data_IF_132100168931
#
_entry.id   IF_132100168931
#
_cell.length_a   1.000
_cell.length_b   1.000
_cell.length_c   1.000
_cell.angle_alpha   90.00
_cell.angle_beta   90.00
_cell.angle_gamma   90.00
#
_symmetry.space_group_name_H-M   'P 1'
#
loop_
_entity.id
_entity.type
_entity.pdbx_description
1 polymer ?
#
# COMPACT_ATOMS: atom_id res chain seq x y z
N UNK A 1 -48.93 9.58 -67.68
CA UNK A 1 -47.65 9.94 -67.10
C UNK A 1 -47.21 10.70 -65.84
N UNK A 2 -47.29 10.08 -64.84
CA UNK A 2 -46.24 8.96 -64.15
C UNK A 2 -46.67 9.31 -62.47
N UNK A 3 -46.72 8.19 -61.99
CA UNK A 3 -46.59 8.15 -60.68
C UNK A 3 -45.85 8.74 -60.03
N UNK A 4 -45.90 9.28 -58.67
CA UNK A 4 -44.25 9.59 -57.50
C UNK A 4 -44.87 8.35 -56.51
N UNK A 5 -43.54 7.60 -56.55
CA UNK A 5 -43.03 6.50 -55.60
C UNK A 5 -41.82 7.36 -54.80
N UNK A 6 -41.46 7.25 -53.38
CA UNK A 6 -41.19 7.54 -52.88
C UNK A 6 -39.60 7.07 -52.31
N UNK A 7 -38.57 7.22 -52.85
CA UNK A 7 -36.86 6.65 -52.88
C UNK A 7 -36.25 6.98 -51.36
N UNK A 8 -36.35 5.78 -50.63
CA UNK A 8 -35.70 5.86 -49.07
C UNK A 8 -34.12 6.68 -49.10
N UNK A 9 -33.81 7.40 -47.65
CA UNK A 9 -32.94 8.24 -47.55
C UNK A 9 -31.71 6.69 -47.20
N UNK A 10 -30.84 6.42 -47.34
CA UNK A 10 -29.63 5.77 -47.39
C UNK A 10 -29.03 6.61 -45.76
N UNK A 11 -28.44 6.25 -44.86
CA UNK A 11 -27.80 6.48 -43.81
C UNK A 11 -26.54 7.22 -44.13
N UNK A 12 -25.62 8.08 -43.99
CA UNK A 12 -24.75 8.62 -44.24
C UNK A 12 -23.10 7.63 -43.62
N UNK A 13 -22.54 7.95 -44.24
CA UNK A 13 -21.50 6.70 -44.02
C UNK A 13 -20.61 7.95 -42.48
N UNK A 14 -20.71 7.23 -41.48
CA UNK A 14 -19.56 6.99 -40.45
C UNK A 14 -18.59 7.33 -40.71
N UNK A 15 -17.85 8.62 -40.42
CA UNK A 15 -16.07 9.09 -40.60
C UNK A 15 -15.25 8.25 -39.85
N UNK A 16 -14.39 7.58 -41.31
CA UNK A 16 -13.20 6.50 -40.28
C UNK A 16 -12.37 7.51 -39.66
N UNK A 17 -12.37 7.77 -38.35
CA UNK A 17 -10.73 8.33 -37.76
C UNK A 17 -9.72 7.33 -38.89
N UNK A 18 -8.93 8.68 -39.17
CA UNK A 18 -7.62 7.77 -39.28
C UNK A 18 -6.40 6.94 -38.74
N UNK A 19 -6.48 5.75 -38.64
CA UNK A 19 -5.72 4.89 -38.23
C UNK A 19 -4.24 5.66 -38.49
N UNK A 20 -3.33 6.38 -38.10
CA UNK A 20 -1.80 6.35 -38.28
C UNK A 20 -1.18 5.26 -38.22
N UNK A 21 -0.66 4.77 -39.35
CA UNK A 21 0.09 3.88 -38.93
C UNK A 21 1.45 4.29 -38.52
N UNK A 22 1.53 3.34 -37.21
CA UNK A 22 2.64 3.51 -36.58
C UNK A 22 3.88 2.54 -36.97
N UNK A 23 4.57 3.08 -37.47
CA UNK A 23 5.55 2.19 -38.19
C UNK A 23 6.65 1.15 -37.40
N UNK A 24 6.78 0.35 -38.15
CA UNK A 24 7.30 -1.18 -38.35
C UNK A 24 8.54 -1.18 -37.83
N UNK A 25 9.42 0.02 -36.82
CA UNK A 25 10.28 -0.54 -36.47
C UNK A 25 10.64 0.00 -35.21
N UNK A 26 10.10 -1.05 -33.93
CA UNK A 26 10.29 -0.73 -32.89
C UNK A 26 11.56 -1.63 -32.61
N UNK A 27 12.86 -0.73 -32.19
CA UNK A 27 13.74 -1.78 -31.26
C UNK A 27 13.30 -2.11 -30.14
N UNK A 28 13.23 -3.44 -29.71
CA UNK A 28 13.19 -3.97 -28.44
C UNK A 28 13.97 -2.96 -26.96
N UNK A 29 13.62 -2.83 -26.24
CA UNK A 29 13.60 -1.53 -25.36
C UNK A 29 13.61 -2.44 -23.96
N UNK A 30 14.54 -2.80 -23.36
CA UNK A 30 14.24 -3.96 -21.99
C UNK A 30 13.52 -2.82 -20.76
N UNK A 31 12.75 -3.37 -20.35
CA UNK A 31 12.19 -2.75 -19.05
C UNK A 31 12.57 -2.88 -17.94
N UNK A 32 12.21 -1.88 -17.68
CA UNK A 32 13.19 -1.29 -16.04
C UNK A 32 12.13 -1.73 -15.14
N UNK A 33 11.98 -2.69 -14.15
CA UNK A 33 11.04 -3.26 -13.55
C UNK A 33 11.25 -1.86 -12.01
N UNK A 34 9.88 -2.32 -11.81
CA UNK A 34 9.52 -1.33 -10.31
C UNK A 34 8.79 -2.37 -9.30
N UNK A 35 9.12 -2.14 -8.34
CA UNK A 35 8.58 -2.84 -7.13
C UNK A 35 7.89 -2.27 -6.67
N UNK A 36 6.88 -2.99 -6.13
CA UNK A 36 5.24 -3.14 -5.22
C UNK A 36 4.99 -3.52 -4.28
N UNK A 37 4.27 -3.15 -3.80
CA UNK A 37 3.97 -4.03 -1.84
C UNK A 37 2.25 -3.66 -1.92
N UNK A 38 1.92 -4.82 -1.10
CA UNK A 38 0.74 -5.39 -1.01
C UNK A 38 0.03 -4.86 0.59
N UNK A 39 -0.26 -4.31 0.70
CA UNK A 39 -0.78 -3.68 1.99
C UNK A 39 -2.13 -4.59 2.88
N UNK A 40 -1.58 -5.55 3.69
CA UNK A 40 -2.92 -6.25 4.22
C UNK A 40 -3.72 -5.72 5.37
N UNK A 41 -4.73 -5.07 4.50
CA UNK A 41 -6.33 -4.69 5.34
C UNK A 41 -7.05 -5.04 5.14
N UNK A 42 -7.16 -5.91 3.85
CA UNK A 42 -8.40 -7.20 3.01
C UNK A 42 -7.88 -7.84 1.63
N UNK A 43 -8.44 -8.82 1.70
CA UNK A 43 -8.04 -9.57 0.72
C UNK A 43 -8.26 -9.22 -0.47
N UNK A 44 -8.74 -7.68 -0.78
CA UNK A 44 -8.90 -6.81 -1.93
C UNK A 44 -8.07 -5.49 -1.90
N UNK A 45 -7.38 -5.45 -1.26
CA UNK A 45 -6.15 -4.42 -0.90
C UNK A 45 -5.54 -3.90 -2.41
N UNK A 46 -5.72 -2.53 -2.56
CA UNK A 46 -4.57 -2.71 -3.84
C UNK A 46 -2.80 -2.73 -4.00
N UNK A 47 -2.40 -2.89 -4.79
CA UNK A 47 -1.23 -3.55 -5.35
C UNK A 47 -0.35 -1.62 -4.93
N UNK A 48 0.07 -0.49 -4.08
CA UNK A 48 1.26 0.28 -3.97
C UNK A 48 2.76 -0.19 -4.35
N UNK A 49 3.17 1.01 -4.97
CA UNK A 49 4.32 1.51 -6.15
C UNK A 49 5.37 1.59 -4.77
N UNK A 50 6.38 0.96 -4.59
CA UNK A 50 7.44 1.71 -3.93
C UNK A 50 8.13 3.22 -3.98
N UNK A 51 8.73 3.49 -3.42
CA UNK A 51 9.33 5.11 -3.86
C UNK A 51 10.56 4.56 -5.03
N UNK A 52 10.80 5.40 -6.00
CA UNK A 52 11.56 5.76 -7.20
C UNK A 52 13.31 4.73 -6.68
N UNK A 53 13.47 5.98 -5.18
CA UNK A 53 14.52 5.15 -4.51
C UNK A 53 14.76 3.57 -3.94
N UNK A 54 13.80 3.47 -3.44
CA UNK A 54 13.36 2.21 -2.77
C UNK A 54 13.34 0.83 -3.75
N UNK A 55 12.87 1.23 -5.12
CA UNK A 55 12.73 -0.07 -6.03
C UNK A 55 14.14 0.15 -6.53
N UNK A 56 14.67 0.85 -6.50
CA UNK A 56 15.88 0.80 -7.35
C UNK A 56 16.98 0.39 -6.77
N UNK A 57 16.65 0.29 -4.84
CA UNK A 57 17.95 0.02 -4.02
C UNK A 57 17.27 -1.95 -3.91
N UNK A 58 16.18 -1.71 -4.08
CA UNK A 58 15.58 -3.51 -4.39
C UNK A 58 16.14 -4.58 -5.25
N UNK A 59 16.05 -3.65 -6.51
CA UNK A 59 16.25 -4.21 -8.00
C UNK A 59 17.55 -4.21 -8.12
N UNK A 60 18.94 -3.13 -7.41
CA UNK A 60 20.43 -3.44 -7.04
C UNK A 60 20.45 -4.73 -6.71
N UNK A 61 19.74 -4.84 -5.30
CA UNK A 61 20.29 -5.76 -4.68
C UNK A 61 19.53 -7.12 -5.45
N UNK A 62 18.99 -7.09 -5.94
CA UNK A 62 18.06 -8.58 -6.65
C UNK A 62 19.26 -8.92 -7.36
N UNK A 63 19.32 -7.84 -8.29
CA UNK A 63 20.43 -8.27 -10.08
C UNK A 63 21.78 -8.56 -9.76
N UNK A 64 22.32 -8.28 -8.13
CA UNK A 64 23.52 -8.55 -7.78
C UNK A 64 23.80 -9.95 -7.71
N UNK A 65 22.81 -10.84 -7.74
CA UNK A 65 22.79 -12.41 -7.66
C UNK A 65 23.07 -12.25 -6.37
N UNK A 66 22.80 -11.74 -5.17
CA UNK A 66 22.29 -12.14 -3.90
C UNK A 66 20.87 -12.75 -3.83
N UNK A 67 20.24 -12.46 -4.47
CA UNK A 67 19.13 -12.92 -3.89
C UNK A 67 18.63 -13.82 -3.80
N UNK A 68 19.66 -15.01 -3.85
CA UNK A 68 19.12 -16.51 -3.25
C UNK A 68 19.76 -16.81 -1.92
N UNK A 69 20.08 -15.52 -1.35
CA UNK A 69 20.29 -15.80 0.02
C UNK A 69 19.09 -15.14 0.90
N UNK A 70 18.30 -16.41 1.45
CA UNK A 70 17.15 -15.50 2.28
C UNK A 70 17.99 -14.82 3.49
N UNK A 71 18.65 -14.00 3.22
CA UNK A 71 19.30 -13.27 4.57
C UNK A 71 19.25 -11.61 4.30
N UNK A 72 19.20 -11.70 2.88
CA UNK A 72 18.93 -9.77 2.51
C UNK A 72 17.81 -9.20 2.91
N UNK A 73 18.21 -8.22 3.89
CA UNK A 73 17.02 -7.24 4.27
C UNK A 73 17.07 -6.23 3.53
N UNK A 74 16.72 -5.26 2.79
CA UNK A 74 16.91 -3.67 2.70
C UNK A 74 15.74 -2.99 2.86
N UNK A 75 16.16 -2.00 4.24
CA UNK A 75 15.40 -1.16 4.81
C UNK A 75 14.64 -0.06 3.39
N UNK A 76 13.30 -0.05 3.45
CA UNK A 76 12.23 0.83 3.06
C UNK A 76 11.57 1.73 3.43
N UNK A 77 10.69 2.77 2.76
CA UNK A 77 9.91 3.46 3.43
C UNK A 77 10.40 4.19 4.87
N UNK A 78 11.88 4.81 4.39
CA UNK A 78 12.11 6.00 4.97
C UNK A 78 12.98 5.01 6.61
N UNK A 79 13.41 3.79 6.32
CA UNK A 79 13.54 2.68 7.36
C UNK A 79 12.60 2.16 8.56
N UNK A 80 11.15 2.49 7.93
CA UNK A 80 10.33 1.81 8.84
C UNK A 80 10.02 0.40 8.45
N UNK A 81 10.10 0.04 7.21
CA UNK A 81 10.10 -1.03 6.60
C UNK A 81 10.72 -1.82 6.75
N UNK A 82 11.02 -2.98 6.71
CA UNK A 82 12.23 -4.32 5.94
C UNK A 82 12.01 -5.23 5.09
N UNK A 83 12.33 -4.97 3.88
CA UNK A 83 11.78 -5.96 2.72
C UNK A 83 13.10 -7.05 2.47
N UNK A 84 12.33 -8.30 3.17
CA UNK A 84 13.02 -9.61 2.66
C UNK A 84 12.90 -9.94 1.55
N UNK A 85 14.06 -9.79 0.85
CA UNK A 85 13.86 -10.49 -0.65
C UNK A 85 14.06 -11.67 -0.88
N UNK A 86 14.31 -12.54 -0.02
CA UNK A 86 14.35 -14.39 -0.22
C UNK A 86 12.79 -14.26 -0.02
N UNK A 87 12.09 -14.11 0.81
CA UNK A 87 10.60 -14.54 1.23
C UNK A 87 9.74 -13.78 0.19
N UNK A 88 10.59 -12.56 -0.11
CA UNK A 88 9.06 -11.35 -0.98
C UNK A 88 8.32 -10.77 0.17
N UNK A 89 8.57 -10.45 1.53
CA UNK A 89 7.63 -9.93 2.54
C UNK A 89 8.12 -8.59 2.85
N UNK A 90 7.43 -8.12 3.01
CA UNK A 90 7.92 -6.69 3.79
C UNK A 90 7.27 -6.71 5.63
N UNK A 91 8.28 -6.46 5.79
CA UNK A 91 7.94 -5.98 7.99
C UNK A 91 8.02 -4.87 8.53
N UNK A 92 7.13 -4.23 9.06
CA UNK A 92 7.11 -2.97 10.20
C UNK A 92 8.40 -3.29 11.11
N UNK A 93 9.10 -2.33 11.44
CA UNK A 93 10.48 -2.41 12.36
C UNK A 93 10.21 -2.44 13.55
N UNK A 94 9.06 -0.91 13.53
CA UNK A 94 8.93 -0.43 15.16
C UNK A 94 7.95 -0.54 15.94
N UNK A 95 6.85 -1.08 15.02
CA UNK A 95 5.30 -1.90 15.05
C UNK A 95 4.94 -3.17 14.70
N UNK A 96 4.03 -3.95 15.70
CA UNK A 96 3.93 -4.97 15.27
C UNK A 96 2.56 -5.07 14.07
N UNK A 97 2.99 -5.37 12.86
CA UNK A 97 1.92 -5.21 11.40
C UNK A 97 2.04 -7.08 11.38
N UNK A 98 0.90 -7.38 10.14
CA UNK A 98 0.85 -8.62 9.32
C UNK A 98 2.02 -8.13 8.26
N UNK A 99 2.74 -9.03 8.05
CA UNK A 99 3.79 -9.34 7.18
C UNK A 99 3.20 -9.08 5.52
N UNK A 100 3.30 -8.30 4.71
CA UNK A 100 2.77 -7.83 3.83
C UNK A 100 3.46 -8.35 2.46
N UNK A 101 2.81 -8.87 1.62
CA UNK A 101 3.53 -9.24 -0.05
C UNK A 101 4.66 -8.64 -0.43
N UNK A 102 5.57 -8.39 -1.22
CA UNK A 102 5.84 -7.50 -1.77
C UNK A 102 6.78 -8.15 -3.46
N UNK A 103 6.33 -7.62 -4.30
CA UNK A 103 6.32 -8.09 -5.45
C UNK A 103 7.29 -7.14 -6.84
N UNK A 104 8.13 -7.90 -7.82
CA UNK A 104 8.74 -7.28 -8.36
C UNK A 104 8.39 -7.38 -10.10
N UNK A 105 8.06 -6.23 -10.43
CA UNK A 105 6.46 -6.16 -11.46
C UNK A 105 7.00 -5.22 -12.79
N UNK A 106 7.35 -5.93 -13.90
CA UNK A 106 7.37 -5.45 -15.14
C UNK A 106 6.34 -5.75 -16.15
N UNK A 107 5.18 -6.10 -16.14
CA UNK A 107 3.71 -6.32 -16.51
C UNK A 107 2.44 -6.00 -15.77
N UNK A 108 1.39 -5.34 -16.31
CA UNK A 108 -0.28 -5.03 -15.34
C UNK A 108 -1.11 -5.00 -16.35
N UNK A 109 -2.38 -5.52 -15.70
CA UNK A 109 -3.66 -5.30 -16.56
C UNK A 109 -4.45 -4.65 -15.66
N UNK A 110 -5.26 -3.98 -16.71
CA UNK A 110 -6.67 -2.98 -15.81
C UNK A 110 -7.69 -3.97 -15.53
N UNK A 111 -7.74 -3.92 -13.94
CA UNK A 111 -8.91 -4.28 -13.38
C UNK A 111 -10.37 -3.20 -13.37
N UNK A 112 -10.68 -4.03 -12.41
CA UNK A 112 -12.67 -3.48 -12.12
C UNK A 112 -12.95 -1.85 -12.04
N UNK A 113 -11.71 -1.02 -11.24
CA UNK A 113 -11.90 0.06 -10.86
C UNK A 113 -10.73 1.02 -12.27
N UNK A 114 -10.35 0.47 -13.33
CA UNK A 114 -9.75 1.24 -13.87
C UNK A 114 -8.03 0.63 -13.39
N UNK A 115 -7.82 0.29 -12.11
CA UNK A 115 -6.48 0.21 -11.35
C UNK A 115 -5.76 -0.59 -12.02
N UNK A 116 -4.57 -0.27 -12.23
CA UNK A 116 -3.53 -1.39 -12.80
C UNK A 116 -2.89 -2.49 -11.61
N UNK A 117 -3.37 -3.64 -11.86
CA UNK A 117 -2.53 -4.83 -10.85
C UNK A 117 -1.39 -5.36 -11.58
N UNK A 118 -0.03 -5.67 -10.81
CA UNK A 118 0.87 -5.86 -11.13
C UNK A 118 0.71 -7.90 -11.75
N UNK A 119 1.04 -8.48 -12.48
CA UNK A 119 1.03 -9.56 -12.87
C UNK A 119 2.02 -10.70 -11.98
N UNK A 120 2.14 -11.62 -11.67
CA UNK A 120 2.98 -12.57 -10.85
C UNK A 120 4.32 -12.33 -11.51
N UNK A 121 5.71 -12.20 -11.28
CA UNK A 121 7.03 -12.62 -11.77
C UNK A 121 7.05 -13.21 -12.46
N UNK A 122 6.76 -14.73 -12.28
CA UNK A 122 6.55 -15.82 -13.15
C UNK A 122 6.13 -15.88 -14.52
N UNK A 123 4.99 -15.39 -14.10
CA UNK A 123 4.07 -14.75 -15.49
C UNK A 123 4.07 -13.71 -16.29
N UNK A 124 5.22 -12.65 -15.73
CA UNK A 124 5.97 -11.67 -16.77
C UNK A 124 6.91 -11.82 -16.91
N UNK A 125 8.14 -12.74 -16.79
CA UNK A 125 8.73 -13.38 -17.67
C UNK A 125 8.42 -14.53 -18.89
N UNK A 126 7.27 -15.23 -18.43
CA UNK A 126 6.77 -15.62 -19.76
C UNK A 126 6.53 -14.82 -20.94
N UNK A 127 6.03 -13.80 -20.39
CA UNK A 127 5.18 -12.95 -21.35
C UNK A 127 6.47 -11.82 -22.08
N UNK A 128 8.03 -11.32 -21.10
CA UNK A 128 8.47 -10.75 -21.96
C UNK A 128 9.65 -11.49 -22.67
N UNK A 129 9.46 -13.35 -22.78
CA UNK A 129 10.58 -13.75 -23.52
C UNK A 129 9.23 -13.94 -24.67
N UNK A 130 8.26 -13.96 -24.45
CA UNK A 130 6.98 -14.33 -25.68
C UNK A 130 6.54 -12.84 -26.38
N UNK A 131 7.36 -11.41 -25.69
CA UNK A 131 6.91 -10.59 -26.49
C UNK A 131 6.68 -10.22 -27.83
N UNK A 132 7.38 -10.98 -28.65
CA UNK A 132 7.66 -11.26 -29.96
C UNK A 132 6.62 -12.36 -30.71
N UNK A 133 6.36 -12.94 -29.70
CA UNK A 133 4.53 -13.93 -30.58
C UNK A 133 3.53 -13.13 -30.32
N UNK A 134 2.95 -13.21 -31.28
CA UNK A 134 1.48 -12.63 -31.94
C UNK A 134 0.76 -12.98 -30.62
N UNK A 135 0.12 -14.03 -30.17
CA UNK A 135 -0.38 -14.92 -29.30
C UNK A 135 0.10 -15.70 -28.44
N UNK A 136 -0.22 -15.68 -26.52
CA UNK A 136 -0.16 -16.24 -25.24
C UNK A 136 -1.36 -16.94 -24.87
N UNK A 137 -0.75 -17.97 -23.91
CA UNK A 137 -1.82 -18.65 -23.21
C UNK A 137 -0.98 -18.80 -21.74
N UNK A 138 -1.61 -18.00 -20.40
CA UNK A 138 -1.87 -18.47 -19.50
C UNK A 138 -1.20 -19.59 -18.71
N UNK A 139 -1.14 -19.70 -17.34
CA UNK A 139 -1.04 -20.82 -17.00
C UNK A 139 -2.33 -20.99 -16.08
N UNK A 140 -3.38 -20.11 -16.49
CA UNK A 140 -4.37 -20.30 -16.14
C UNK A 140 -5.83 -20.73 -16.86
N UNK A 141 -5.30 -20.69 -18.34
CA UNK A 141 -6.07 -20.88 -19.37
C UNK A 141 -6.86 -20.02 -19.91
N UNK A 142 -6.36 -18.55 -19.69
CA UNK A 142 -6.42 -17.01 -20.62
C UNK A 142 -5.29 -16.96 -21.46
N UNK A 143 -6.11 -16.54 -22.39
CA UNK A 143 -5.65 -15.95 -23.91
C UNK A 143 -5.36 -14.46 -23.58
N UNK A 144 -3.91 -14.33 -23.67
CA UNK A 144 -3.21 -13.38 -24.29
C UNK A 144 -2.49 -12.86 -25.66
N UNK A 145 -3.00 -11.43 -25.99
CA UNK A 145 -3.47 -11.60 -27.87
C UNK A 145 -1.99 -10.10 -27.30
N UNK A 146 -1.15 -10.48 -28.21
CA UNK A 146 -0.60 -9.12 -28.55
C UNK A 146 -0.48 -8.55 -29.75
N UNK A 147 -0.94 -7.46 -30.16
CA UNK A 147 -1.60 -7.33 -31.47
C UNK A 147 -0.31 -6.07 -31.69
N UNK A 148 0.47 -5.30 -30.13
CA UNK A 148 1.51 -4.72 -31.16
C UNK A 148 2.16 -4.52 -28.91
N UNK A 149 3.20 -3.88 -29.49
CA UNK A 149 3.94 -3.58 -27.91
C UNK A 149 3.34 -2.73 -27.10
N UNK A 150 2.98 -1.83 -27.03
CA UNK A 150 1.33 -0.92 -26.61
C UNK A 150 -0.21 -1.63 -25.99
N UNK A 151 -0.36 -2.29 -27.22
CA UNK A 151 -1.73 -3.08 -27.16
C UNK A 151 -1.80 -4.76 -26.89
N UNK A 152 -1.92 -5.07 -25.58
CA UNK A 152 -1.74 -6.10 -25.59
C UNK A 152 -3.11 -6.40 -24.58
N UNK A 153 -4.15 -7.65 -24.71
CA UNK A 153 -5.28 -8.10 -24.72
C UNK A 153 -5.29 -9.26 -23.86
N UNK A 154 -5.64 -9.25 -22.73
CA UNK A 154 -5.85 -10.27 -21.75
C UNK A 154 -7.39 -10.97 -21.78
N UNK A 155 -7.69 -12.17 -22.33
CA UNK A 155 -9.10 -12.68 -22.12
C UNK A 155 -9.29 -14.33 -20.93
N UNK A 156 -10.03 -13.49 -20.24
CA UNK A 156 -10.28 -14.56 -19.27
C UNK A 156 -11.21 -15.43 -20.29
N UNK A 157 -11.12 -16.97 -19.87
CA UNK A 157 -12.11 -18.16 -20.38
C UNK A 157 -13.55 -17.84 -19.51
N UNK A 158 -14.53 -17.84 -20.15
CA UNK A 158 -15.98 -17.24 -19.53
C UNK A 158 -16.40 -18.98 -19.15
N UNK A 159 -16.42 -18.74 -17.45
CA UNK A 159 -17.29 -19.68 -16.89
C UNK A 159 -18.17 -20.19 -17.05
N UNK A 160 -18.39 -21.47 -16.65
CA UNK A 160 -19.83 -22.24 -17.29
C UNK A 160 -20.44 -21.92 -16.14
N UNK A 161 -21.86 -21.30 -17.29
CA UNK A 161 -22.62 -20.40 -16.38
C UNK A 161 -23.32 -21.29 -15.61
N UNK A 162 -23.33 -21.25 -13.94
CA UNK A 162 -23.92 -21.67 -13.09
C UNK A 162 -25.59 -21.48 -13.20
N UNK A 163 -26.06 -22.61 -13.40
CA UNK A 163 -27.88 -22.18 -13.45
C UNK A 163 -28.82 -21.45 -12.74
N UNK A 164 -27.79 -20.16 -11.89
CA UNK A 164 -28.34 -19.09 -11.68
C UNK A 164 -27.86 -17.79 -12.07
N UNK A 165 -28.34 -17.13 -13.16
CA UNK A 165 -28.86 -16.00 -14.12
C UNK A 165 -27.94 -14.76 -13.24
N UNK A 166 -26.78 -15.02 -13.10
CA UNK A 166 -25.92 -13.82 -12.79
C UNK A 166 -25.77 -13.31 -14.88
N UNK A 167 -25.98 -12.27 -14.83
CA UNK A 167 -25.90 -11.53 -16.13
C UNK A 167 -24.74 -11.45 -16.55
N UNK A 168 -23.80 -11.19 -17.54
CA UNK A 168 -22.97 -12.23 -18.22
C UNK A 168 -22.06 -10.72 -18.55
N UNK A 169 -22.39 -10.00 -17.80
CA UNK A 169 -21.59 -8.21 -18.55
C UNK A 169 -20.40 -8.16 -18.53
N UNK A 170 -19.52 -8.74 -17.44
CA UNK A 170 -18.05 -8.28 -17.08
C UNK A 170 -17.13 -10.03 -17.47
N UNK A 171 -17.67 -11.39 -17.44
CA UNK A 171 -17.22 -11.92 -17.34
C UNK A 171 -16.80 -12.16 -18.87
N UNK A 172 -15.42 -12.56 -19.58
CA UNK A 172 -15.38 -12.18 -20.76
C UNK A 172 -14.60 -10.91 -21.53
N UNK A 173 -14.96 -9.79 -21.10
CA UNK A 173 -14.40 -8.67 -21.30
C UNK A 173 -13.01 -8.69 -21.54
N UNK A 174 -12.41 -7.92 -22.60
CA UNK A 174 -11.08 -8.40 -22.34
C UNK A 174 -10.47 -7.01 -21.58
N UNK A 175 -9.38 -7.41 -21.40
CA UNK A 175 -8.53 -6.34 -19.82
C UNK A 175 -7.45 -6.23 -20.79
N UNK A 176 -7.28 -4.64 -20.88
CA UNK A 176 -6.01 -4.16 -21.27
C UNK A 176 -4.56 -4.44 -20.52
N UNK A 177 -3.76 -4.73 -21.18
CA UNK A 177 -2.24 -5.33 -20.63
C UNK A 177 -1.00 -4.17 -20.62
N UNK A 178 -0.57 -3.51 -20.16
CA UNK A 178 0.09 -2.59 -20.20
C UNK A 178 1.75 -2.86 -19.65
N UNK A 179 2.75 -3.23 -20.59
CA UNK A 179 4.21 -3.04 -20.23
C UNK A 179 4.77 -2.06 -19.53
N UNK A 180 5.72 -2.08 -18.31
CA UNK A 180 5.96 -0.92 -17.48
C UNK A 180 5.46 0.25 -16.60
N UNK A 181 6.31 0.58 -15.66
CA UNK A 181 5.26 1.43 -14.91
C UNK A 181 5.06 2.51 -15.86
N UNK A 182 5.56 3.03 -16.73
CA UNK A 182 5.72 4.17 -17.97
C UNK A 182 4.27 4.20 -19.00
N UNK A 183 3.83 3.33 -18.96
CA UNK A 183 2.61 2.81 -19.91
C UNK A 183 1.34 2.77 -18.49
N UNK A 184 1.60 3.28 -17.74
CA UNK A 184 -0.02 3.34 -16.31
C UNK A 184 0.07 4.35 -15.85
N UNK A 185 -1.17 4.68 -15.47
CA UNK A 185 -1.40 6.22 -14.73
C UNK A 185 -1.59 5.80 -12.98
N UNK A 186 -0.26 5.49 -12.39
CA UNK A 186 0.35 5.36 -11.52
C UNK A 186 1.42 6.48 -10.58
N UNK A 187 0.91 7.26 -9.87
CA UNK A 187 2.30 8.04 -9.17
C UNK A 187 2.52 7.48 -8.67
N UNK A 188 4.38 7.72 -8.75
CA UNK A 188 5.48 7.11 -7.93
C UNK A 188 6.23 7.82 -7.26
N UNK A 189 6.04 7.73 -5.96
CA UNK A 189 6.77 8.18 -5.02
C UNK A 189 8.36 8.65 -5.01
N UNK A 190 8.97 9.62 -5.33
CA UNK A 190 10.25 10.06 -5.78
C UNK A 190 11.14 9.23 -4.77
N UNK A 191 10.95 9.24 -3.48
CA UNK A 191 11.78 8.72 -2.15
C UNK A 191 11.91 9.78 -0.67
N UNK A 192 12.33 9.25 0.33
CA UNK A 192 12.42 9.74 1.62
C UNK A 192 13.55 10.48 2.07
N UNK A 193 13.51 11.57 2.05
CA UNK A 193 15.26 11.82 2.37
C UNK A 193 15.95 11.17 3.54
N UNK A 194 17.58 10.45 3.29
CA UNK A 194 18.11 10.27 3.91
C UNK A 194 18.56 10.70 5.27
N UNK A 195 18.69 11.80 5.67
CA UNK A 195 19.01 12.48 7.09
C UNK A 195 18.00 12.51 7.34
N UNK A 196 17.74 11.78 9.07
CA UNK A 196 16.84 12.25 10.17
C UNK A 196 17.41 13.20 11.06
N UNK A 197 16.56 14.27 11.34
CA UNK A 197 16.98 15.21 11.98
C UNK A 197 16.12 15.11 13.60
N UNK A 198 14.68 14.30 13.47
CA UNK A 198 13.61 14.17 14.48
C UNK A 198 13.61 13.10 14.74
N UNK A 199 13.37 12.43 15.99
CA UNK A 199 12.65 11.09 16.33
C UNK A 199 11.09 11.97 16.89
N UNK A 200 10.11 10.84 16.41
CA UNK A 200 8.49 11.76 17.30
C UNK A 200 7.97 10.17 17.89
N UNK A 201 8.05 9.82 19.18
CA UNK A 201 6.80 9.19 19.42
C UNK A 201 5.69 9.17 19.63
N UNK A 202 4.37 8.69 19.03
CA UNK A 202 3.22 9.02 18.90
C UNK A 202 2.38 8.39 19.78
N UNK A 203 1.88 8.54 21.15
CA UNK A 203 1.27 8.29 21.81
C UNK A 203 -0.39 7.83 21.65
N UNK A 204 -0.68 7.34 21.43
CA UNK A 204 -2.41 7.04 21.43
C UNK A 204 -2.94 6.65 23.31
N UNK A 205 -4.14 7.20 23.40
CA UNK A 205 -5.02 6.96 24.19
C UNK A 205 -5.34 4.75 24.45
N UNK A 206 -6.22 4.93 25.29
CA UNK A 206 -7.03 3.14 25.27
C UNK A 206 -7.70 3.19 24.25
N UNK A 207 -7.89 2.57 23.01
CA UNK A 207 -8.64 2.11 21.97
C UNK A 207 -8.49 1.80 20.87
N UNK A 208 -9.29 0.85 20.07
CA UNK A 208 -8.69 0.47 18.72
C UNK A 208 -8.43 0.99 17.74
N UNK A 209 -9.48 2.48 18.42
CA UNK A 209 -9.21 3.46 17.03
C UNK A 209 -8.72 4.82 17.27
N UNK A 210 -7.71 5.48 16.89
CA UNK A 210 -7.57 6.39 16.92
C UNK A 210 -7.46 7.88 17.00
N UNK A 211 -8.89 7.72 15.29
CA UNK A 211 -9.85 9.30 15.17
C UNK A 211 -10.95 8.61 15.52
N UNK A 212 -11.91 9.94 15.43
CA UNK A 212 -13.19 9.36 14.76
C UNK A 212 -14.16 8.85 13.27
N UNK A 213 -12.88 8.33 12.24
CA UNK A 213 -13.08 7.55 11.23
C UNK A 213 -12.39 5.81 11.59
N UNK A 214 -12.46 5.79 12.86
CA UNK A 214 -12.13 3.91 13.37
C UNK A 214 -10.98 4.15 13.11
N UNK A 215 -9.88 4.61 12.51
CA UNK A 215 -8.88 4.31 12.30
C UNK A 215 -7.65 3.85 12.76
N UNK A 216 -6.97 2.95 12.31
CA UNK A 216 -5.86 2.15 13.15
C UNK A 216 -4.88 3.61 13.62
N UNK A 217 -4.01 3.42 14.47
CA UNK A 217 -3.26 4.70 14.20
C UNK A 217 -2.05 4.01 13.58
N UNK A 218 -1.56 3.37 12.98
CA UNK A 218 -0.65 3.46 12.03
C UNK A 218 -1.06 4.10 10.67
N UNK A 219 -2.37 4.05 10.50
CA UNK A 219 -2.90 5.13 9.33
C UNK A 219 -2.61 5.98 9.65
N UNK A 220 -2.80 6.65 11.22
CA UNK A 220 -2.75 7.85 11.50
C UNK A 220 -1.58 8.27 11.62
N UNK A 221 -0.98 7.82 12.03
CA UNK A 221 1.04 8.12 11.86
C UNK A 221 1.33 7.96 10.16
N UNK A 222 0.67 7.16 9.55
CA UNK A 222 1.47 6.75 7.88
C UNK A 222 0.46 7.93 7.10
N UNK A 223 -0.30 9.05 7.57
CA UNK A 223 -0.70 10.32 6.96
C UNK A 223 -0.23 11.39 7.56
N UNK A 224 -0.03 11.23 8.85
CA UNK A 224 0.58 12.35 9.39
C UNK A 224 1.89 12.65 8.90
N UNK A 225 3.06 11.51 8.45
CA UNK A 225 4.16 10.98 7.93
C UNK A 225 4.01 11.93 6.65
N UNK A 226 2.88 11.42 5.72
CA UNK A 226 2.83 11.83 4.30
C UNK A 226 2.47 13.63 4.31
N UNK A 227 1.66 13.93 5.33
CA UNK A 227 1.31 15.44 4.73
C UNK A 227 2.36 15.90 5.56
N UNK A 228 3.58 16.03 6.36
CA UNK A 228 4.92 17.09 6.58
C UNK A 228 5.64 16.40 6.05
N UNK A 229 5.99 15.21 5.19
CA UNK A 229 6.84 15.32 4.19
C UNK A 229 6.52 16.23 2.87
N UNK A 230 4.98 16.13 2.61
CA UNK A 230 4.99 16.99 1.35
C UNK A 230 4.70 18.63 2.19
N UNK A 231 4.36 18.87 3.07
CA UNK A 231 4.88 20.30 3.22
C UNK A 231 5.87 21.12 4.13
N UNK A 232 7.12 20.18 4.04
CA UNK A 232 8.69 20.30 4.35
C UNK A 232 9.18 20.91 2.68
N UNK A 233 8.91 20.41 1.67
CA UNK A 233 9.29 21.58 0.59
C UNK A 233 8.18 22.66 0.15
N UNK A 234 6.90 22.79 0.84
CA UNK A 234 6.58 24.04 0.64
C UNK A 234 6.78 25.06 1.13
N UNK A 235 6.80 24.42 2.91
CA UNK A 235 7.14 25.26 3.54
C UNK A 235 8.55 25.56 4.30
N UNK A 236 9.40 24.96 4.18
CA UNK A 236 11.11 24.70 4.33
C UNK A 236 12.21 25.06 3.00
N UNK A 237 11.81 25.30 2.75
CA UNK A 237 12.43 24.97 0.98
C UNK A 237 13.51 25.36 1.29
N UNK A 238 14.08 26.53 1.80
CA UNK A 238 15.24 27.00 1.97
C UNK A 238 16.10 25.87 2.91
N UNK A 239 15.50 25.43 4.04
CA UNK A 239 15.89 24.50 5.13
C UNK A 239 16.49 22.94 4.45
N UNK A 240 15.48 22.66 3.49
CA UNK A 240 15.56 21.75 2.68
C UNK A 240 16.73 21.16 1.67
N UNK A 241 16.96 22.53 1.09
CA UNK A 241 17.63 22.22 -0.19
C UNK A 241 19.15 22.57 0.37
N UNK A 242 19.32 23.51 1.94
CA UNK A 242 20.90 23.73 2.80
C UNK A 242 20.83 22.21 3.82
N UNK A 243 19.70 21.46 3.07
CA UNK A 243 20.33 19.88 4.25
C UNK A 243 20.17 20.51 5.65
N UNK A 244 19.93 21.22 5.68
CA UNK A 244 19.42 21.75 7.59
C UNK A 244 18.29 20.75 8.14
N UNK A 245 17.07 20.46 7.73
CA UNK A 245 15.95 19.75 7.75
C UNK A 245 16.05 18.18 7.12
N UNK A 246 15.74 17.55 7.45
CA UNK A 246 15.77 15.89 6.89
C UNK A 246 14.05 15.66 7.52
N UNK A 247 14.12 14.22 7.65
CA UNK A 247 13.21 13.78 7.77
C UNK A 247 12.90 13.19 9.06
N UNK A 248 11.82 13.22 9.94
CA UNK A 248 11.46 12.66 11.17
C UNK A 248 10.28 10.82 10.98
N UNK A 249 11.11 10.62 12.00
CA UNK A 249 10.61 8.77 12.10
C UNK A 249 9.37 9.09 13.11
N UNK A 250 7.95 9.06 13.01
CA UNK A 250 7.22 8.67 13.77
C UNK A 250 6.66 7.36 14.04
N UNK A 251 7.21 6.64 15.49
CA UNK A 251 7.31 5.49 16.01
C UNK A 251 6.21 5.21 17.03
N UNK A 252 5.31 4.31 16.88
CA UNK A 252 4.34 4.40 17.58
C UNK A 252 4.19 3.17 18.92
N UNK A 253 3.65 3.83 19.77
CA UNK A 253 3.52 3.64 21.36
C UNK A 253 1.63 3.12 21.64
N UNK A 254 1.74 1.85 21.69
CA UNK A 254 -0.40 1.73 21.90
C UNK A 254 0.37 0.81 22.96
N UNK A 255 -0.50 0.97 23.88
CA UNK A 255 -0.75 0.39 25.58
C UNK A 255 -1.77 -0.88 25.37
N UNK A 256 -2.53 -1.01 24.65
CA UNK A 256 -3.71 -1.54 24.90
C UNK A 256 -2.98 -3.27 24.77
N UNK A 257 -2.36 -3.79 23.98
CA UNK A 257 -2.00 -5.58 23.44
C UNK A 257 -0.60 -5.90 24.75
N UNK A 258 -0.32 -4.83 24.79
CA UNK A 258 0.74 -5.31 26.31
C UNK A 258 0.53 -5.43 27.94
N UNK A 259 -0.36 -4.60 27.88
CA UNK A 259 -0.72 -4.13 29.49
C UNK A 259 -1.60 -5.95 29.30
N UNK A 260 -1.60 -6.84 30.26
CA UNK A 260 -2.87 -7.83 30.44
C UNK A 260 -4.01 -7.53 31.12
N UNK A 261 -3.73 -6.20 32.11
CA UNK A 261 -5.00 -5.93 32.36
C UNK A 261 -6.25 -5.41 31.84
N UNK A 262 -6.01 -4.59 30.61
CA UNK A 262 -6.71 -3.98 29.94
C UNK A 262 -7.74 -4.82 28.97
N UNK A 263 -7.02 -5.85 28.34
CA UNK A 263 -8.09 -7.15 27.77
C UNK A 263 -8.87 -7.33 28.91
N UNK A 264 -8.44 -7.83 30.05
CA UNK A 264 -9.24 -8.32 30.85
C UNK A 264 -10.37 -7.51 31.76
N UNK A 265 -10.27 -6.65 32.63
CA UNK A 265 -11.29 -5.80 32.49
C UNK A 265 -12.37 -5.41 31.97
N UNK A 266 -11.55 -5.09 30.17
CA UNK A 266 -12.76 -5.10 29.14
C UNK A 266 -13.52 -6.18 29.10
N UNK A 267 -13.17 -7.55 28.90
CA UNK A 267 -13.84 -9.02 29.20
C UNK A 267 -14.86 -8.85 30.48
N UNK A 268 -14.74 -8.38 31.43
CA UNK A 268 -15.57 -8.42 33.02
C UNK A 268 -16.62 -7.63 32.63
N UNK A 269 -16.31 -6.21 32.17
CA UNK A 269 -17.21 -4.97 31.97
C UNK A 269 -18.28 -5.75 30.66
N UNK A 270 -17.94 -6.50 29.48
CA UNK A 270 -18.54 -6.72 28.73
C UNK A 270 -19.55 -7.69 29.31
N UNK A 271 -19.04 -8.51 30.15
CA UNK A 271 -19.95 -9.37 31.02
C UNK A 271 -21.49 -8.79 31.62
N UNK A 272 -21.08 -8.26 32.94
CA UNK A 272 -21.75 -7.07 33.11
C UNK A 272 -22.45 -6.06 32.94
N UNK A 273 -22.19 -5.84 31.68
CA UNK A 273 -23.06 -4.61 30.99
C UNK A 273 -24.26 -5.19 30.46
N UNK A 274 -25.24 -4.66 30.48
CA UNK A 274 -26.88 -5.44 29.96
C UNK A 274 -26.53 -5.11 28.35
N UNK A 275 -26.77 -6.29 27.68
CA UNK A 275 -27.09 -6.40 26.02
C UNK A 275 -27.74 -5.31 25.44
N UNK A 276 -29.07 -4.94 26.37
CA UNK A 276 -29.73 -3.97 26.19
C UNK A 276 -29.56 -2.56 25.36
N UNK A 277 -28.22 -1.96 26.05
CA UNK A 277 -28.13 -0.65 25.77
C UNK A 277 -26.26 -0.56 25.67
N UNK A 278 -26.74 -0.73 23.74
CA UNK A 278 -25.14 -1.06 23.56
C UNK A 278 -24.41 0.39 23.31
N UNK A 279 -25.32 1.64 23.34
CA UNK A 279 -25.08 3.07 23.11
C UNK A 279 -23.93 3.37 24.57
N UNK A 280 -24.75 3.19 25.53
CA UNK A 280 -23.92 3.24 26.71
C UNK A 280 -22.94 2.46 27.26
N UNK A 281 -23.57 1.29 26.64
CA UNK A 281 -22.02 0.67 27.01
C UNK A 281 -20.81 0.80 26.27
N UNK A 282 -21.13 1.13 25.00
CA UNK A 282 -19.91 2.09 24.19
C UNK A 282 -19.17 2.96 25.10
N UNK A 283 -20.27 4.21 25.55
CA UNK A 283 -19.29 5.07 26.24
C UNK A 283 -18.52 4.67 27.46
N UNK A 284 -19.45 3.93 28.00
CA UNK A 284 -18.73 3.60 29.64
C UNK A 284 -17.63 2.92 29.51
N UNK A 285 -17.20 2.05 28.07
CA UNK A 285 -15.61 1.40 28.21
C UNK A 285 -15.13 2.52 27.18
N UNK A 286 -15.25 3.22 26.72
CA UNK A 286 -14.25 3.80 26.22
C UNK A 286 -14.01 5.21 26.74
N UNK A 287 -15.04 5.84 27.49
CA UNK A 287 -14.97 6.88 27.49
C UNK A 287 -14.30 7.04 29.53
N UNK A 288 -15.21 6.23 30.19
CA UNK A 288 -15.41 6.27 31.57
C UNK A 288 -14.14 5.06 31.83
N UNK A 289 -13.80 4.27 31.73
CA UNK A 289 -12.89 3.29 31.47
C UNK A 289 -11.55 3.74 31.93
N UNK A 290 -11.44 4.58 30.99
CA UNK A 290 -10.02 5.17 31.13
C UNK A 290 -9.73 6.04 31.98
N UNK A 291 -11.05 6.91 32.49
CA UNK A 291 -10.45 7.99 33.72
C UNK A 291 -10.77 7.32 34.98
N UNK A 292 -11.01 5.80 35.21
CA UNK A 292 -10.91 4.63 36.36
C UNK A 292 -9.37 4.37 36.21
N UNK A 293 -9.06 4.07 34.83
CA UNK A 293 -7.31 3.61 34.82
C UNK A 293 -6.11 4.44 35.01
N UNK A 294 -6.16 5.98 34.49
CA UNK A 294 -5.81 7.04 34.84
C UNK A 294 -5.89 7.39 36.57
N UNK A 295 -7.06 7.72 37.28
CA UNK A 295 -6.77 7.73 38.36
C UNK A 295 -6.53 6.58 39.44
N UNK A 296 -6.43 5.48 39.32
CA UNK A 296 -5.83 4.52 40.24
C UNK A 296 -4.42 4.27 39.99
N UNK A 297 -3.54 5.24 40.74
CA UNK A 297 -1.95 4.83 40.95
C UNK A 297 -1.31 3.60 40.56
N UNK A 298 -2.16 2.86 40.55
CA UNK A 298 -1.54 1.45 40.30
C UNK A 298 -1.82 1.33 38.88
N UNK A 299 -2.75 1.15 38.25
CA UNK A 299 -2.94 1.04 37.09
C UNK A 299 -2.04 2.45 35.92
N UNK A 300 -2.55 3.54 35.97
CA UNK A 300 -0.99 4.58 35.86
C UNK A 300 -0.18 4.46 36.07
N UNK A 301 0.42 3.90 37.15
CA UNK A 301 2.03 3.53 36.79
C UNK A 301 2.37 2.62 35.73
N UNK A 302 1.06 1.13 35.80
CA UNK A 302 1.60 0.25 35.10
C UNK A 302 1.69 0.93 33.79
N UNK A 303 0.53 1.86 33.49
CA UNK A 303 0.42 2.43 31.61
C UNK A 303 1.82 2.99 31.42
N UNK A 304 2.13 4.25 32.60
CA UNK A 304 3.28 4.91 32.27
C UNK A 304 4.58 3.94 32.68
N UNK A 305 5.05 2.99 33.10
CA UNK A 305 5.87 1.92 32.85
C UNK A 305 5.76 0.83 31.91
N UNK A 306 4.72 0.66 30.85
CA UNK A 306 4.21 0.29 29.78
C UNK A 306 4.71 0.96 28.56
N UNK A 307 4.53 2.70 28.47
CA UNK A 307 4.56 3.36 27.43
C UNK A 307 6.16 3.84 27.42
N UNK A 308 6.65 3.88 28.65
CA UNK A 308 7.97 4.40 28.74
C UNK A 308 8.87 2.91 28.46
N UNK A 309 8.56 1.87 28.59
CA UNK A 309 9.11 0.61 28.30
C UNK A 309 9.10 0.84 26.69
N UNK A 310 8.15 0.45 26.01
CA UNK A 310 7.90 0.40 24.73
C UNK A 310 8.63 2.09 23.79
N UNK A 311 9.09 3.15 24.86
CA UNK A 311 9.47 4.33 24.05
C UNK A 311 10.75 3.85 24.19
N UNK A 312 11.86 3.13 25.51
CA UNK A 312 13.24 2.79 25.01
C UNK A 312 13.68 1.71 24.48
N UNK A 313 12.69 0.63 23.96
CA UNK A 313 12.59 -0.38 23.03
C UNK A 313 12.79 0.29 21.72
N UNK A 314 11.80 1.34 21.10
CA UNK A 314 11.96 1.74 19.91
C UNK A 314 13.43 2.49 19.88
N UNK A 315 13.70 3.52 20.72
CA UNK A 315 14.56 4.07 20.91
C UNK A 315 15.64 3.53 20.71
N UNK A 316 15.83 2.10 21.06
CA UNK A 316 17.24 1.19 21.05
C UNK A 316 17.29 0.67 19.62
N UNK A 317 16.09 0.28 19.27
CA UNK A 317 16.06 -0.26 17.40
C UNK A 317 16.51 1.00 17.03
N UNK A 318 15.69 2.22 16.93
CA UNK A 318 16.10 3.38 16.31
C UNK A 318 17.64 3.44 16.22
N UNK A 319 18.18 3.64 17.70
CA UNK A 319 19.37 4.09 17.51
C UNK A 319 20.70 3.04 16.82
N UNK A 320 20.38 1.65 16.99
CA UNK A 320 21.11 0.38 16.06
C UNK A 320 21.06 0.56 14.57
N UNK A 321 19.76 0.89 14.47
CA UNK A 321 19.58 1.40 12.81
C UNK A 321 20.70 2.99 12.52
N UNK A 322 20.46 3.97 13.02
CA UNK A 322 20.76 5.40 13.07
C UNK A 322 21.96 5.41 14.05
N UNK A 323 23.16 5.11 14.11
CA UNK A 323 23.92 5.08 15.15
C UNK A 323 24.73 6.78 14.71
N UNK A 324 24.63 7.23 13.55
CA UNK A 324 25.33 8.60 14.11
C UNK A 324 24.29 9.66 13.92
N UNK A 325 22.72 9.36 13.96
CA UNK A 325 22.13 10.34 14.93
C UNK A 325 22.29 11.54 15.85
N UNK A 326 22.31 12.69 15.37
CA UNK A 326 22.08 13.22 16.83
C UNK A 326 21.19 14.36 16.38
N UNK A 327 19.70 14.13 16.35
CA UNK A 327 19.07 14.56 15.99
C UNK A 327 18.07 15.10 17.21
N UNK A 328 16.69 15.65 17.13
CA UNK A 328 15.83 16.29 18.73
C UNK A 328 14.98 14.85 19.02
N UNK A 329 14.75 14.41 20.05
CA UNK A 329 13.43 13.55 20.66
C UNK A 329 11.96 13.90 21.00
N UNK A 330 11.66 13.96 20.56
CA UNK A 330 9.63 14.36 20.93
C UNK A 330 9.14 13.29 21.20
N UNK A 331 8.00 13.80 22.23
CA UNK A 331 7.16 12.79 22.20
C UNK A 331 5.69 13.87 22.05
N UNK A 332 4.33 13.21 21.27
CA UNK A 332 3.35 13.55 21.11
C UNK A 332 2.55 12.67 21.30
N UNK A 333 1.31 13.17 22.42
CA UNK A 333 -0.17 12.17 22.67
C UNK A 333 -1.44 12.82 22.01
N UNK A 334 -1.67 12.17 21.69
CA UNK A 334 -3.10 11.69 20.57
C UNK A 334 -4.08 11.20 21.74
N UNK A 335 -5.06 12.04 22.27
CA UNK A 335 -6.19 11.48 23.08
C UNK A 335 -7.10 11.36 21.80
N UNK A 336 -8.20 10.64 22.25
CA UNK A 336 -9.76 10.54 21.18
C UNK A 336 -10.18 11.17 22.98
N UNK A 337 -9.97 12.75 23.05
CA UNK A 337 -10.83 13.44 24.78
C UNK A 337 -12.00 13.52 24.16
N UNK A 338 -13.02 12.89 23.80
CA UNK A 338 -14.13 13.17 24.53
C UNK A 338 -14.74 13.81 25.61
#
# INVERSE_FOLDING_TARGET
>A
MSSQEPQETSPSRVSTESFEMVDASQVYEAVTPHWFYHQVQDNRSPWFPFSREDSDKLEQAFSSGIGCNMTIVIPTRGGRYDVHLGSRKQRAVYWEEKESEVQRCTWFYKGEESRYVPYPEDFSQVLEVQCDSAVLESPFRDIIILHNPKLMVHYQPVGIPDEWGATPSEQGRPRTVKRGVENISVEIPSGEPSQIDHLVFMVHGIGPACDLQFRSIIQCVTDFHSVTLNLLPAHFKKATEEGLIGRYICDLVIPEHKSYIVPFVHSDIQRITLPSISRLRHFTNETVLDLFFYNSPTYCQTIVNTVCGEMDRIYSIFRERNPDFKGHVSVTGHSLGM
#
